data_IF_798672555379
#
_entry.id   IF_798672555379
#
_cell.length_a   1.000
_cell.length_b   1.000
_cell.length_c   1.000
_cell.angle_alpha   90.00
_cell.angle_beta   90.00
_cell.angle_gamma   90.00
#
_symmetry.space_group_name_H-M   'P 1'
#
loop_
_entity.id
_entity.type
_entity.pdbx_description
1 polymer ?
#
# COMPACT_ATOMS: atom_id res chain seq x y z
N UNK A 1 -11.15 11.35 -34.42
CA UNK A 1 -9.57 10.51 -33.92
C UNK A 1 -10.29 9.89 -32.83
N UNK A 2 -10.05 8.85 -32.77
CA UNK A 2 -10.28 8.46 -31.31
C UNK A 2 -9.22 8.74 -30.51
N UNK A 3 -8.88 8.72 -29.11
CA UNK A 3 -8.26 8.46 -27.70
C UNK A 3 -7.32 7.39 -28.05
N UNK A 4 -6.74 7.03 -27.95
CA UNK A 4 -6.15 5.59 -26.58
C UNK A 4 -5.99 5.36 -25.47
N UNK A 5 -6.37 4.89 -24.82
CA UNK A 5 -6.37 4.53 -23.55
C UNK A 5 -4.74 3.71 -23.06
N UNK A 6 -4.87 3.90 -21.91
CA UNK A 6 -3.40 3.17 -21.33
C UNK A 6 -4.36 2.29 -20.15
N UNK A 7 -3.97 1.15 -20.24
CA UNK A 7 -4.45 0.31 -18.79
C UNK A 7 -3.95 -0.36 -18.10
N UNK A 8 -3.48 -0.82 -17.27
CA UNK A 8 -2.83 -1.10 -16.13
C UNK A 8 -3.13 -1.66 -14.61
N UNK A 9 -2.61 -3.31 -14.31
CA UNK A 9 -3.16 -3.43 -13.30
C UNK A 9 -1.92 -3.56 -12.28
N UNK A 10 -2.69 -3.08 -11.47
CA UNK A 10 -2.21 -2.99 -9.90
C UNK A 10 -2.37 -4.04 -8.99
N UNK A 11 -1.04 -4.52 -8.11
CA UNK A 11 -1.74 -4.90 -6.96
C UNK A 11 -1.65 -4.45 -5.73
N UNK A 12 -2.94 -4.48 -5.59
CA UNK A 12 -3.27 -3.41 -3.99
C UNK A 12 -3.15 -4.58 -2.92
N UNK A 13 -2.17 -4.08 -1.64
CA UNK A 13 -2.72 -5.05 -0.44
C UNK A 13 -3.00 -4.32 0.31
N UNK A 14 -4.36 -4.60 1.16
CA UNK A 14 -4.77 -4.21 2.35
C UNK A 14 -4.60 -4.92 3.38
N UNK A 15 -3.70 -4.11 5.05
CA UNK A 15 -2.84 -4.80 5.78
C UNK A 15 -4.27 -4.57 6.89
N UNK A 16 -4.58 -5.71 7.55
CA UNK A 16 -5.82 -5.25 8.90
C UNK A 16 -4.88 -5.30 9.80
N UNK A 17 -4.94 -4.75 10.57
CA UNK A 17 -4.03 -4.64 12.05
C UNK A 17 -4.75 -4.37 13.22
N UNK A 18 -4.33 -5.14 14.45
CA UNK A 18 -5.09 -4.35 15.43
C UNK A 18 -4.35 -3.45 16.27
N UNK A 19 -4.02 -2.52 16.82
CA UNK A 19 -3.24 -1.88 17.95
C UNK A 19 -3.69 -1.95 19.32
N UNK A 20 -2.57 -2.07 20.28
CA UNK A 20 -2.28 -2.24 21.69
C UNK A 20 -1.98 -1.05 22.01
N UNK A 21 -1.91 -0.80 23.38
CA UNK A 21 -1.79 0.05 24.37
C UNK A 21 -1.31 -0.61 25.65
N UNK A 22 0.21 -0.32 26.05
CA UNK A 22 0.41 -0.91 27.51
C UNK A 22 0.02 0.24 28.21
N UNK A 23 -0.29 -0.20 29.74
CA UNK A 23 -0.78 0.57 30.40
C UNK A 23 -1.11 -0.46 31.87
N UNK A 24 -0.94 0.03 32.89
CA UNK A 24 -0.92 -0.43 34.30
C UNK A 24 -0.47 -1.69 34.13
N UNK A 25 0.93 -2.20 33.40
CA UNK A 25 1.44 -3.63 33.54
C UNK A 25 0.68 -4.24 32.56
N UNK A 26 -0.09 -4.04 32.05
CA UNK A 26 -1.33 -4.47 30.85
C UNK A 26 -1.23 -4.25 29.49
N UNK A 27 -1.34 -5.09 28.39
CA UNK A 27 -1.65 -4.68 27.41
C UNK A 27 -2.82 -5.01 26.88
N UNK A 28 -3.66 -3.43 26.62
CA UNK A 28 -4.96 -3.62 25.81
C UNK A 28 -5.38 -3.22 24.42
N UNK A 29 -6.11 -4.22 23.87
CA UNK A 29 -6.60 -3.27 22.53
C UNK A 29 -7.04 -2.14 22.42
N UNK A 30 -6.48 -1.29 21.04
CA UNK A 30 -7.14 0.15 21.43
C UNK A 30 -8.07 -0.09 19.85
N UNK A 31 -7.75 -0.46 18.94
CA UNK A 31 -8.37 -0.56 17.81
C UNK A 31 -7.81 -1.02 16.88
N UNK A 32 -9.08 -1.75 15.44
CA UNK A 32 -8.32 -2.41 14.40
C UNK A 32 -8.57 -0.79 13.10
N UNK A 33 -7.65 -1.17 12.46
CA UNK A 33 -7.45 -0.24 11.46
C UNK A 33 -6.60 -0.79 10.08
N UNK A 34 -6.47 -0.21 9.11
CA UNK A 34 -6.25 -0.56 7.79
C UNK A 34 -4.95 0.58 6.95
N UNK A 35 -4.44 -0.46 6.05
CA UNK A 35 -3.24 -0.01 5.64
C UNK A 35 -3.36 -0.14 4.11
N UNK A 36 -3.04 0.84 2.88
CA UNK A 36 -3.70 0.38 2.12
C UNK A 36 -2.30 0.60 1.29
N UNK A 37 -1.57 -0.37 0.74
CA UNK A 37 -0.28 -0.11 0.05
C UNK A 37 -0.87 -0.93 -1.19
N UNK A 38 0.50 0.20 -2.76
CA UNK A 38 0.06 -0.04 -3.67
C UNK A 38 0.89 -1.18 -4.45
N UNK A 39 1.07 -2.24 -3.67
CA UNK A 39 2.27 -3.68 -3.99
C UNK A 39 1.72 -4.54 -3.28
N UNK A 40 2.51 -6.03 -3.73
CA UNK A 40 2.23 -6.74 -2.68
C UNK A 40 3.07 -7.05 -1.93
N UNK A 41 2.54 -7.37 -0.62
CA UNK A 41 3.08 -7.65 0.83
C UNK A 41 2.90 -9.14 1.40
N UNK A 42 3.97 -9.51 1.78
CA UNK A 42 3.92 -10.99 2.51
C UNK A 42 4.21 -10.40 4.02
N UNK A 43 3.93 -11.35 5.34
CA UNK A 43 3.29 -10.72 6.41
C UNK A 43 4.56 -10.07 7.05
N UNK A 44 5.60 -10.40 6.92
CA UNK A 44 7.27 -9.68 7.22
C UNK A 44 6.94 -8.35 6.85
N UNK A 45 6.75 -7.85 5.60
CA UNK A 45 6.49 -6.30 4.48
C UNK A 45 6.00 -5.78 5.26
N UNK A 46 4.20 -6.30 5.69
CA UNK A 46 3.23 -5.81 6.70
C UNK A 46 3.30 -5.26 7.78
N UNK A 47 4.38 -6.12 8.22
CA UNK A 47 4.84 -5.77 9.56
C UNK A 47 5.57 -4.83 9.70
N UNK A 48 6.14 -4.88 8.50
CA UNK A 48 7.66 -3.39 8.15
C UNK A 48 6.80 -1.84 8.28
N UNK A 49 5.39 -2.28 7.31
CA UNK A 49 4.81 -0.96 6.84
C UNK A 49 4.04 -0.44 7.97
N UNK A 50 3.69 -1.18 8.91
CA UNK A 50 2.63 -0.88 10.16
C UNK A 50 3.40 -0.64 11.41
N UNK A 51 4.87 -0.51 11.17
CA UNK A 51 5.75 -0.50 12.59
C UNK A 51 6.12 0.68 12.10
N UNK A 52 6.20 1.27 10.87
CA UNK A 52 6.75 2.16 10.16
C UNK A 52 5.70 3.47 10.62
N UNK A 53 4.81 2.89 10.54
CA UNK A 53 3.01 3.94 10.15
C UNK A 53 2.68 4.06 11.37
N UNK A 54 2.90 2.98 12.46
CA UNK A 54 2.46 3.55 14.24
C UNK A 54 3.99 3.97 14.54
N UNK A 55 4.64 3.72 14.48
CA UNK A 55 6.49 3.50 15.34
C UNK A 55 6.49 3.10 16.64
N UNK A 56 5.51 1.67 16.63
CA UNK A 56 6.27 1.22 17.45
C UNK A 56 5.47 -0.45 16.98
N UNK A 57 5.94 -1.19 17.80
CA UNK A 57 5.59 -2.72 17.84
C UNK A 57 4.28 -3.09 18.34
N UNK A 58 3.46 -2.46 19.37
CA UNK A 58 2.37 -2.58 19.64
C UNK A 58 1.17 -3.09 18.96
N UNK A 59 1.41 -3.67 18.12
CA UNK A 59 0.15 -3.91 16.77
C UNK A 59 0.57 -5.55 16.58
N UNK A 60 -1.02 -6.16 15.94
CA UNK A 60 -0.25 -7.74 15.25
C UNK A 60 -1.46 -7.57 14.16
N UNK A 61 -0.83 -8.06 13.33
CA UNK A 61 -1.14 -8.22 11.61
C UNK A 61 -2.38 -9.14 11.97
N UNK A 62 -3.93 -8.89 10.94
CA UNK A 62 -4.83 -9.91 11.83
C UNK A 62 -5.13 -10.48 10.13
N UNK A 63 -4.81 -9.82 9.20
CA UNK A 63 -5.19 -10.37 7.53
C UNK A 63 -4.48 -9.15 6.54
N UNK A 64 -4.25 -9.64 5.58
CA UNK A 64 -3.51 -9.37 4.87
C UNK A 64 -4.36 -9.89 2.95
N UNK A 65 -5.05 -9.01 2.74
CA UNK A 65 -5.96 -8.96 1.20
C UNK A 65 -5.27 -8.05 0.20
N UNK A 66 -5.00 -9.14 -0.97
CA UNK A 66 -4.41 -8.73 -2.38
C UNK A 66 -5.71 -8.75 -3.13
N UNK A 67 -5.81 -7.41 -3.84
CA UNK A 67 -6.79 -7.25 -4.80
C UNK A 67 -5.51 -6.83 -5.86
N UNK A 68 -6.27 -7.16 -7.43
CA UNK A 68 -5.77 -6.75 -8.40
C UNK A 68 -6.56 -5.66 -9.07
N UNK A 69 -6.23 -4.40 -9.17
CA UNK A 69 -6.68 -3.08 -9.94
C UNK A 69 -6.58 -2.82 -11.21
N UNK A 70 -7.36 -2.87 -11.81
CA UNK A 70 -6.79 -2.30 -13.21
C UNK A 70 -7.29 -0.95 -13.60
N UNK A 71 -6.28 -0.29 -13.79
CA UNK A 71 -7.17 1.43 -13.38
C UNK A 71 -6.39 1.57 -15.30
N UNK A 72 -7.47 2.63 -16.06
CA UNK A 72 -7.57 2.71 -17.17
C UNK A 72 -7.78 4.56 -17.32
N UNK A 73 -6.78 4.82 -18.28
CA UNK A 73 -6.94 6.30 -18.51
C UNK A 73 -6.55 7.04 -19.88
N UNK A 74 -7.03 7.92 -20.26
CA UNK A 74 -6.53 8.30 -21.91
C UNK A 74 -5.71 8.79 -22.02
N UNK A 75 -4.40 8.71 -23.21
CA UNK A 75 -3.31 8.89 -22.99
C UNK A 75 -2.79 10.51 -22.75
N UNK A 76 -3.92 10.96 -23.14
CA UNK A 76 -3.98 12.50 -23.19
C UNK A 76 -4.03 13.02 -21.67
N UNK A 77 -4.82 12.18 -20.85
CA UNK A 77 -4.42 12.43 -19.41
C UNK A 77 -3.45 11.70 -19.04
N UNK A 78 -2.84 10.63 -19.11
CA UNK A 78 -1.63 10.17 -18.47
C UNK A 78 -0.30 10.94 -18.43
N UNK A 79 -0.51 12.14 -20.29
CA UNK A 79 0.99 12.84 -20.31
C UNK A 79 0.55 13.82 -19.76
N UNK A 80 -0.32 14.39 -19.11
CA UNK A 80 -0.85 16.03 -18.10
C UNK A 80 -0.02 15.36 -16.60
N UNK A 81 0.40 14.27 -16.75
CA UNK A 81 0.66 13.72 -15.12
C UNK A 81 2.31 12.96 -15.22
N UNK A 82 2.55 12.62 -16.40
CA UNK A 82 3.56 11.89 -16.68
C UNK A 82 4.47 12.23 -16.84
N UNK A 83 5.90 12.32 -16.37
CA UNK A 83 7.08 12.89 -17.31
C UNK A 83 7.91 11.63 -17.53
N UNK A 84 9.03 12.14 -18.83
CA UNK A 84 9.84 11.20 -18.74
C UNK A 84 10.63 10.90 -18.23
N UNK A 85 11.75 9.37 -17.71
CA UNK A 85 11.96 8.98 -17.01
C UNK A 85 14.02 9.22 -17.64
N UNK A 86 14.56 9.43 -17.03
CA UNK A 86 16.08 9.51 -17.60
C UNK A 86 16.40 7.90 -17.73
N UNK A 87 17.33 7.49 -19.11
CA UNK A 87 17.57 6.31 -19.14
C UNK A 87 18.34 5.92 -17.59
N UNK A 88 19.27 6.67 -17.08
CA UNK A 88 20.01 6.17 -16.02
C UNK A 88 19.05 5.91 -14.81
N UNK A 89 17.56 6.80 -14.52
CA UNK A 89 17.08 6.58 -13.72
C UNK A 89 16.69 4.81 -13.78
N UNK A 90 16.18 4.42 -14.99
CA UNK A 90 15.06 3.10 -15.11
C UNK A 90 16.22 2.11 -15.28
N UNK A 91 17.18 2.40 -14.89
CA UNK A 91 18.59 0.85 -15.44
C UNK A 91 18.87 0.51 -13.77
N UNK A 92 18.12 0.63 -12.67
CA UNK A 92 18.25 0.32 -10.81
C UNK A 92 18.39 -1.03 -10.97
#
# INVERSE_FOLDING_TARGET
MKSKNITRTFTESTICYTRFAFDNGAIHEIDNDEIVVDYAVDEAAAKKVVKKRLKSDLFRIDEIRATDTLYACSVEDFLKVAHPVAKDESEE
#
